data_IF_997423189538
#
_entry.id   IF_997423189538
#
_cell.length_a   1.000
_cell.length_b   1.000
_cell.length_c   1.000
_cell.angle_alpha   90.00
_cell.angle_beta   90.00
_cell.angle_gamma   90.00
#
_symmetry.space_group_name_H-M   'P 1'
#
loop_
_entity.id
_entity.type
_entity.pdbx_description
1 polymer ?
#
# COMPACT_ATOMS: atom_id res chain seq x y z
N UNK A 1 10.04 -0.23 -7.63
CA UNK A 1 8.56 0.56 -7.81
C UNK A 1 7.46 -0.39 -7.53
N UNK A 2 6.23 0.06 -6.67
CA UNK A 2 5.50 -1.16 -6.97
C UNK A 2 4.24 -0.56 -7.89
N UNK A 3 3.81 -1.35 -8.90
CA UNK A 3 2.93 -1.39 -9.87
C UNK A 3 1.25 -2.09 -9.45
N UNK A 4 0.07 -1.19 -9.29
CA UNK A 4 -0.96 -1.69 -8.34
C UNK A 4 -2.08 -1.66 -10.27
N UNK A 5 -2.88 -2.24 -9.93
CA UNK A 5 -3.99 -2.25 -11.15
C UNK A 5 -5.24 -1.90 -10.69
N UNK A 6 -5.76 -0.57 -11.55
CA UNK A 6 -6.80 -0.16 -11.09
C UNK A 6 -8.05 -0.98 -10.88
N UNK A 7 -9.26 -1.63 -9.95
CA UNK A 7 -9.59 -0.96 -8.87
C UNK A 7 -8.43 -1.40 -8.15
N UNK A 8 -7.90 -1.02 -6.88
CA UNK A 8 -7.18 -1.21 -5.73
C UNK A 8 -8.93 -2.02 -4.82
N UNK A 9 -8.42 -3.31 -4.83
CA UNK A 9 -9.56 -4.49 -3.98
C UNK A 9 -9.54 -3.91 -2.39
N UNK A 10 -8.34 -4.03 -1.90
CA UNK A 10 -7.54 -3.98 -0.78
C UNK A 10 -6.25 -3.76 -0.98
N UNK A 11 -6.44 -2.74 1.34
CA UNK A 11 -4.90 -2.27 0.98
C UNK A 11 -4.69 -3.29 2.78
N UNK A 12 -3.63 -3.84 2.94
CA UNK A 12 -3.10 -4.39 4.44
C UNK A 12 -1.62 -3.98 4.66
N UNK A 13 -2.05 -3.48 5.88
CA UNK A 13 -0.57 -3.06 6.47
C UNK A 13 -0.28 -3.77 7.60
N UNK A 14 1.08 -4.27 7.54
CA UNK A 14 1.69 -5.27 8.68
C UNK A 14 3.14 -4.98 9.11
N UNK A 15 3.40 -4.13 10.07
CA UNK A 15 4.65 -2.97 10.71
C UNK A 15 5.01 -2.61 9.15
N UNK A 16 6.43 -2.88 9.16
CA UNK A 16 6.66 -2.07 7.69
C UNK A 16 6.41 -2.52 6.46
N UNK A 17 5.65 -3.68 6.39
CA UNK A 17 5.00 -4.16 4.88
C UNK A 17 3.88 -3.77 4.64
N UNK A 18 3.54 -3.04 3.48
CA UNK A 18 2.11 -2.89 2.68
C UNK A 18 1.82 -3.77 1.47
N UNK A 19 0.54 -4.51 1.39
CA UNK A 19 0.06 -5.44 0.80
C UNK A 19 -1.14 -4.86 -0.16
N UNK A 20 -0.96 -4.47 -1.15
CA UNK A 20 -2.29 -4.05 -2.42
C UNK A 20 -2.98 -5.40 -2.55
N UNK A 21 -4.30 -5.40 -2.98
CA UNK A 21 -5.00 -6.72 -3.76
C UNK A 21 -5.60 -5.89 -4.75
N UNK A 22 -5.19 -6.26 -6.08
CA UNK A 22 -5.91 -6.17 -7.48
C UNK A 22 -6.35 -7.10 -7.78
N UNK A 23 -6.90 -7.10 -9.64
CA UNK A 23 -7.42 -8.18 -10.15
C UNK A 23 -6.42 -8.65 -10.88
N UNK A 24 -5.40 -8.75 -10.29
CA UNK A 24 -4.08 -9.52 -10.83
C UNK A 24 -3.52 -10.12 -9.72
N UNK A 25 -4.01 -10.11 -8.27
CA UNK A 25 -3.22 -10.89 -6.99
C UNK A 25 -2.82 -9.81 -5.98
N UNK A 26 -1.82 -10.16 -5.39
CA UNK A 26 -1.17 -9.40 -4.26
C UNK A 26 -0.21 -8.72 -5.21
N UNK A 27 0.11 -7.38 -4.52
CA UNK A 27 1.34 -6.94 -4.63
C UNK A 27 2.05 -6.36 -3.32
N UNK A 28 3.29 -6.81 -2.96
CA UNK A 28 3.53 -5.68 -1.89
C UNK A 28 4.96 -5.15 -1.73
N UNK A 29 4.93 -4.43 -1.01
CA UNK A 29 5.99 -3.40 -0.23
C UNK A 29 6.45 -3.56 0.55
N UNK A 30 7.85 -3.86 1.08
CA UNK A 30 8.41 -3.63 2.14
C UNK A 30 9.39 -2.65 2.32
N UNK A 31 9.29 -1.54 3.72
CA UNK A 31 9.69 -0.20 3.84
C UNK A 31 10.59 -0.43 4.64
N UNK A 32 11.43 0.60 4.87
CA UNK A 32 12.68 0.30 5.88
C UNK A 32 11.96 -0.08 7.48
N UNK A 33 10.95 1.33 7.43
CA UNK A 33 10.73 1.38 9.07
C UNK A 33 9.22 0.99 8.64
N UNK A 34 8.24 0.80 9.81
CA UNK A 34 7.00 0.78 10.39
C UNK A 34 6.45 2.25 10.02
N UNK A 35 7.38 3.49 10.38
CA UNK A 35 6.75 4.82 10.76
C UNK A 35 6.72 5.23 8.65
N UNK A 36 7.80 4.75 7.89
CA UNK A 36 7.79 5.07 6.55
C UNK A 36 6.27 4.47 5.67
N UNK A 37 6.16 3.28 6.39
CA UNK A 37 5.09 2.24 5.94
C UNK A 37 3.51 3.17 6.32
N UNK A 38 3.91 3.34 7.26
CA UNK A 38 2.77 4.25 7.45
C UNK A 38 2.04 5.91 7.09
N UNK A 39 3.28 6.44 6.67
CA UNK A 39 3.45 7.62 6.10
C UNK A 39 2.86 7.74 5.00
N UNK A 40 3.52 6.53 4.00
CA UNK A 40 3.11 6.00 2.22
C UNK A 40 1.55 6.01 2.64
N UNK A 41 0.75 5.11 3.55
CA UNK A 41 -0.95 4.78 3.57
C UNK A 41 -1.39 6.08 3.19
N UNK A 42 -0.41 7.34 4.54
CA UNK A 42 -1.75 8.64 4.67
C UNK A 42 -1.50 9.39 3.98
N UNK A 43 -0.44 9.17 2.94
CA UNK A 43 -0.01 9.97 1.59
C UNK A 43 -1.46 9.64 0.51
N UNK A 44 -1.20 7.94 0.45
CA UNK A 44 -2.38 7.50 -0.73
C UNK A 44 -3.73 8.15 -0.27
N UNK A 45 -4.09 8.07 1.28
CA UNK A 45 -5.63 8.38 1.84
C UNK A 45 -6.01 9.28 1.65
N UNK A 46 -5.33 10.78 1.99
CA UNK A 46 -5.18 11.76 1.73
C UNK A 46 -5.32 12.69 0.86
N UNK A 47 -5.19 11.92 -0.29
CA UNK A 47 -6.28 12.44 -1.92
C UNK A 47 -7.35 12.27 -1.96
N UNK A 48 -8.24 12.32 -0.80
CA UNK A 48 -9.37 12.57 -0.73
C UNK A 48 -9.92 13.69 -0.14
N UNK A 49 -10.00 14.82 -1.19
CA UNK A 49 -11.28 16.01 -1.46
C UNK A 49 -11.83 15.76 -2.62
#
# INVERSE_FOLDING_TARGET
MIQIIQPVLSISVNKSNVIFADKTGLKNKRFSTASEARSFIRWLTQSKA
#
